data_IF_735733279385
#
_entry.id   IF_735733279385
#
_cell.length_a   1.000
_cell.length_b   1.000
_cell.length_c   1.000
_cell.angle_alpha   90.00
_cell.angle_beta   90.00
_cell.angle_gamma   90.00
#
_symmetry.space_group_name_H-M   'P 1'
#
loop_
_entity.id
_entity.type
_entity.pdbx_description
1 polymer ?
#
# COMPACT_ATOMS: atom_id res chain seq x y z
N UNK A 1 10.92 -11.75 9.99
CA UNK A 1 9.66 -10.39 10.08
C UNK A 1 9.28 -10.95 11.30
N UNK A 2 8.20 -10.16 12.26
CA UNK A 2 7.56 -10.31 13.46
C UNK A 2 6.17 -10.78 12.69
N UNK A 3 5.11 -11.20 13.66
CA UNK A 3 4.08 -11.00 13.21
C UNK A 3 2.92 -9.54 13.19
N UNK A 4 3.62 -8.50 14.04
CA UNK A 4 3.33 -7.41 13.78
C UNK A 4 3.99 -6.61 12.42
N UNK A 5 4.97 -6.92 11.94
CA UNK A 5 5.64 -6.86 10.69
C UNK A 5 4.79 -7.46 9.63
N UNK A 6 4.82 -8.39 9.50
CA UNK A 6 3.28 -8.92 8.27
C UNK A 6 2.09 -8.33 8.82
N UNK A 7 1.75 -7.98 9.54
CA UNK A 7 -0.02 -7.26 9.58
C UNK A 7 0.17 -5.71 9.11
N UNK A 8 1.52 -5.28 9.51
CA UNK A 8 1.44 -4.04 9.06
C UNK A 8 2.17 -3.75 7.19
N UNK A 9 2.69 -4.59 7.07
CA UNK A 9 2.85 -4.68 5.70
C UNK A 9 1.65 -4.98 4.82
N UNK A 10 0.78 -6.25 5.22
CA UNK A 10 -0.56 -6.53 4.65
C UNK A 10 -1.82 -5.20 5.05
N UNK A 11 -1.68 -4.57 5.57
CA UNK A 11 -2.26 -3.18 6.24
C UNK A 11 -1.87 -2.56 5.10
N UNK A 12 -0.86 -1.82 5.25
CA UNK A 12 -0.74 -0.84 4.13
C UNK A 12 -0.94 -1.34 2.50
N UNK A 13 -0.87 -2.49 2.26
CA UNK A 13 -1.04 -3.23 1.12
C UNK A 13 -2.70 -2.96 0.48
N UNK A 14 -3.91 -3.22 1.95
CA UNK A 14 -4.84 -3.07 1.55
C UNK A 14 -5.33 -1.72 1.82
N UNK A 15 -4.80 -1.06 2.17
CA UNK A 15 -5.04 0.91 2.36
C UNK A 15 -4.53 1.58 1.11
N UNK A 16 -3.38 0.89 0.16
CA UNK A 16 -3.43 1.43 -1.23
C UNK A 16 -4.13 0.72 -2.15
N UNK A 17 -4.70 -0.68 -2.31
CA UNK A 17 -5.21 -1.11 -2.94
C UNK A 17 -6.62 -0.60 -2.79
N UNK A 18 -7.32 -0.18 -1.77
CA UNK A 18 -8.56 0.17 -1.18
C UNK A 18 -8.83 1.74 -1.65
N UNK A 19 -7.42 2.62 -1.66
CA UNK A 19 -7.84 4.17 -2.25
C UNK A 19 -7.64 4.15 -3.27
N UNK A 20 -7.14 3.42 -4.04
CA UNK A 20 -7.52 2.85 -5.83
C UNK A 20 -8.60 2.76 -6.43
N UNK A 21 -8.98 1.71 -5.67
CA UNK A 21 -10.38 1.58 -5.83
C UNK A 21 -11.19 2.60 -5.46
N UNK A 22 -10.97 3.56 -4.49
CA UNK A 22 -12.15 4.26 -4.17
C UNK A 22 -11.98 5.56 -5.34
N UNK A 23 -10.88 5.87 -6.34
CA UNK A 23 -10.85 6.78 -7.42
C UNK A 23 -11.31 6.28 -8.62
N UNK A 24 -10.99 4.88 -8.61
CA UNK A 24 -11.57 3.88 -9.77
C UNK A 24 -13.56 4.25 -10.11
N UNK A 25 -13.76 3.97 -8.76
CA UNK A 25 -15.55 3.87 -8.35
C UNK A 25 -15.95 5.07 -8.87
N UNK A 26 -15.57 6.35 -8.89
CA UNK A 26 -15.35 7.52 -9.03
C UNK A 26 -15.18 7.86 -10.48
N UNK A 27 -14.75 7.93 -11.69
CA UNK A 27 -13.82 8.02 -12.74
C UNK A 27 -15.09 7.17 -13.94
N UNK A 28 -15.09 6.31 -13.20
CA UNK A 28 -16.12 4.77 -14.28
C UNK A 28 -17.54 4.58 -14.37
N UNK A 29 -18.08 4.91 -13.64
CA UNK A 29 -19.41 4.47 -13.52
C UNK A 29 -19.74 3.06 -13.18
N UNK A 30 -19.01 2.24 -14.02
CA UNK A 30 -18.87 0.63 -14.45
C UNK A 30 -18.07 -0.38 -13.01
N UNK A 31 -18.74 -1.17 -11.85
CA UNK A 31 -18.06 -1.31 -10.87
C UNK A 31 -17.68 -2.61 -10.93
N UNK A 32 -17.64 -3.68 -11.81
CA UNK A 32 -17.43 -4.79 -11.90
C UNK A 32 -16.19 -5.42 -11.19
N UNK A 33 -16.48 -5.32 -9.84
CA UNK A 33 -15.03 -5.79 -9.39
C UNK A 33 -13.51 -4.65 -8.39
N UNK A 34 -13.95 -3.58 -8.89
CA UNK A 34 -13.22 -2.60 -8.75
C UNK A 34 -11.82 -2.94 -7.52
N UNK A 35 -11.94 -3.41 -7.14
CA UNK A 35 -11.19 -4.24 -5.77
C UNK A 35 -10.18 -5.47 -6.65
N UNK A 36 -10.57 -6.53 -7.04
CA UNK A 36 -10.03 -7.02 -7.90
C UNK A 36 -9.44 -6.32 -9.29
N UNK A 37 -9.70 -5.25 -9.46
CA UNK A 37 -8.92 -4.55 -11.00
C UNK A 37 -7.88 -3.48 -9.73
N UNK A 38 -7.64 -3.02 -8.45
CA UNK A 38 -6.95 -2.73 -7.37
C UNK A 38 -5.84 -3.79 -6.71
N UNK A 39 -6.26 -4.40 -6.80
CA UNK A 39 -5.18 -5.83 -6.44
C UNK A 39 -4.43 -6.28 -7.79
N UNK A 40 -5.00 -6.75 -8.88
CA UNK A 40 -4.24 -7.00 -10.22
C UNK A 40 -3.00 -5.51 -10.57
N UNK A 41 -3.82 -3.95 -10.35
CA UNK A 41 -2.85 -2.98 -10.45
C UNK A 41 -1.68 -3.14 -9.52
N UNK A 42 -1.93 -3.49 -7.81
CA UNK A 42 -0.94 -3.27 -7.20
C UNK A 42 0.17 -4.72 -7.02
N UNK A 43 -0.21 -5.44 -7.33
CA UNK A 43 0.66 -7.02 -8.38
C UNK A 43 1.01 -6.72 -9.32
N UNK A 44 0.58 -6.62 -10.35
CA UNK A 44 1.23 -6.42 -12.03
C UNK A 44 2.18 -5.21 -12.37
N UNK A 45 2.05 -4.02 -11.48
CA UNK A 45 2.42 -3.11 -11.28
C UNK A 45 4.08 -2.74 -11.10
N UNK A 46 4.33 -3.19 -10.00
CA UNK A 46 5.55 -3.52 -9.42
C UNK A 46 5.13 -2.59 -8.21
N UNK A 47 4.00 -1.95 -7.56
CA UNK A 47 3.81 -1.27 -6.44
C UNK A 47 4.26 -2.01 -5.83
N UNK A 48 3.51 -3.07 -5.33
CA UNK A 48 3.77 -4.14 -4.39
C UNK A 48 4.91 -4.64 -3.74
N UNK A 49 5.64 -4.92 -5.00
CA UNK A 49 7.69 -5.03 -4.56
C UNK A 49 7.83 -4.34 -4.00
N UNK A 50 8.23 -2.56 -4.42
CA UNK A 50 8.70 -1.59 -4.21
C UNK A 50 7.97 -0.86 -2.99
N UNK A 51 6.44 -1.34 -2.36
CA UNK A 51 5.87 -1.20 -0.86
C UNK A 51 6.43 -2.22 -0.08
N UNK A 52 6.27 -3.53 -0.67
CA UNK A 52 7.53 -4.22 0.42
C UNK A 52 8.87 -4.42 1.11
N UNK A 53 9.74 -3.70 -0.42
CA UNK A 53 10.87 -2.84 0.15
C UNK A 53 10.77 -2.22 1.41
N UNK A 54 10.32 -1.05 0.99
CA UNK A 54 10.38 0.31 1.11
C UNK A 54 9.71 -0.19 3.16
N UNK A 55 8.96 -0.84 3.34
CA UNK A 55 8.33 -1.35 4.33
C UNK A 55 9.58 -2.16 5.46
N UNK A 56 10.23 -3.40 4.50
CA UNK A 56 11.20 -4.21 5.21
C UNK A 56 12.10 -3.31 5.33
N UNK A 57 12.55 -1.97 4.83
CA UNK A 57 13.53 -1.63 5.05
C UNK A 57 12.86 -0.50 6.59
N UNK A 58 12.53 0.05 6.55
CA UNK A 58 11.71 1.04 7.64
C UNK A 58 11.48 0.42 8.95
N UNK A 59 11.30 -1.46 9.05
CA UNK A 59 10.62 -2.21 9.78
C UNK A 59 11.92 -2.55 10.53
N UNK A 60 13.53 -2.73 9.17
CA UNK A 60 13.93 -2.98 10.02
C UNK A 60 15.06 -2.53 10.92
N UNK A 61 14.76 -1.09 10.17
CA UNK A 61 15.93 0.25 11.11
C UNK A 61 15.49 0.71 12.47
N UNK A 62 13.45 0.49 12.41
CA UNK A 62 13.21 1.47 13.51
C UNK A 62 12.07 0.37 13.78
N UNK A 63 12.62 -1.49 14.25
CA UNK A 63 11.43 -2.43 15.23
C UNK A 63 10.84 -1.97 16.20
N UNK A 64 11.52 -0.77 16.76
CA UNK A 64 11.47 -0.23 18.37
C UNK A 64 11.18 1.21 18.46
N UNK A 65 11.05 1.84 17.48
CA UNK A 65 11.02 3.03 17.36
C UNK A 65 9.75 3.49 16.59
N UNK A 66 8.41 3.38 17.18
CA UNK A 66 7.09 3.42 16.78
C UNK A 66 6.94 5.11 16.42
N UNK A 67 7.45 5.92 16.97
CA UNK A 67 7.24 7.57 17.13
C UNK A 67 7.84 7.65 15.68
N UNK A 68 9.11 7.02 15.18
CA UNK A 68 9.70 7.81 13.63
C UNK A 68 8.91 6.44 12.88
N UNK A 69 9.10 5.31 13.27
CA UNK A 69 7.96 4.30 12.49
C UNK A 69 6.69 5.14 11.54
N UNK A 70 5.94 4.83 12.41
CA UNK A 70 4.64 5.29 11.74
C UNK A 70 4.39 6.16 10.65
N UNK A 71 5.03 7.50 10.80
CA UNK A 71 5.34 8.86 9.80
C UNK A 71 6.09 8.06 8.72
N UNK A 72 7.14 7.43 8.89
CA UNK A 72 7.92 6.63 7.59
C UNK A 72 6.67 6.06 6.77
N UNK A 73 5.94 5.00 7.70
CA UNK A 73 4.61 4.56 7.15
C UNK A 73 3.71 5.14 5.96
N UNK A 74 3.49 6.03 6.49
CA UNK A 74 2.65 6.92 6.14
C UNK A 74 3.43 7.93 4.47
N UNK A 75 4.71 8.22 5.10
CA UNK A 75 5.08 8.68 3.88
C UNK A 75 5.42 7.49 2.37
N UNK A 76 5.34 6.06 3.26
CA UNK A 76 5.21 5.18 2.15
C UNK A 76 4.38 4.76 1.44
N UNK A 77 3.46 4.92 1.66
CA UNK A 77 2.02 4.41 1.71
C UNK A 77 1.39 5.96 0.67
N UNK A 78 1.70 7.19 1.04
CA UNK A 78 1.84 8.51 -0.02
C UNK A 78 2.31 8.31 -1.20
N UNK A 79 3.74 7.89 -1.48
CA UNK A 79 4.54 7.75 -2.57
C UNK A 79 3.92 6.71 -3.22
N UNK A 80 3.52 5.99 -2.85
CA UNK A 80 2.93 4.42 -3.76
C UNK A 80 1.55 4.29 -4.24
N UNK A 81 1.04 5.50 -3.73
CA UNK A 81 -1.29 5.80 -3.99
C UNK A 81 -0.47 5.61 -5.51
N UNK A 82 -1.44 4.52 -6.03
CA UNK A 82 -1.39 3.99 -7.64
C UNK A 82 -2.59 5.27 -8.37
N UNK A 83 -3.55 5.94 -7.53
CA UNK A 83 -4.44 7.04 -7.76
C UNK A 83 -4.02 8.02 -8.46
N UNK A 84 -2.15 8.23 -8.40
CA UNK A 84 -1.54 9.11 -9.29
C UNK A 84 -1.28 8.79 -10.54
N UNK A 85 -1.89 7.98 -11.55
CA UNK A 85 -1.80 7.11 -12.74
C UNK A 85 -3.09 7.06 -12.83
N UNK A 86 -4.58 7.37 -12.42
CA UNK A 86 -5.58 7.73 -13.14
C UNK A 86 -6.03 9.05 -13.49
#
# INVERSE_FOLDING_TARGET
MSSMSQCIIHGVGCLIVSEYSYFCLQDKGNFQNVIVLGVKQYENSGTQACVFHDLQQVLHEHDNDHVTMYPLILNIIQRHRMSNKL
#
